data_IF_609167147126
#
_entry.id   IF_609167147126
#
_cell.length_a   1.000
_cell.length_b   1.000
_cell.length_c   1.000
_cell.angle_alpha   90.00
_cell.angle_beta   90.00
_cell.angle_gamma   90.00
#
_symmetry.space_group_name_H-M   'P 1'
#
loop_
_entity.id
_entity.type
_entity.pdbx_description
1 polymer ?
#
# COMPACT_ATOMS: atom_id res chain seq x y z
N UNK A 1 -13.31 13.74 -7.96
CA UNK A 1 -13.94 13.36 -6.84
C UNK A 1 -13.58 12.28 -6.45
N UNK A 2 -12.93 12.10 -5.49
CA UNK A 2 -12.48 10.45 -4.91
C UNK A 2 -13.11 10.47 -3.56
N UNK A 3 -14.30 10.86 -3.07
CA UNK A 3 -14.69 10.87 -2.00
C UNK A 3 -15.52 9.94 -1.86
N UNK A 4 -15.96 9.17 -2.84
CA UNK A 4 -16.72 7.95 -2.29
C UNK A 4 -16.24 6.30 -2.53
N UNK A 5 -14.47 6.37 -2.56
CA UNK A 5 -13.39 5.45 -2.99
C UNK A 5 -13.95 4.37 -1.63
N UNK A 6 -14.24 3.68 -1.81
CA UNK A 6 -14.28 1.81 -0.94
C UNK A 6 -12.85 1.43 -0.12
N UNK A 7 -12.43 1.78 0.59
CA UNK A 7 -11.69 1.37 1.86
C UNK A 7 -12.19 -0.19 2.49
N UNK A 8 -11.20 -1.40 1.97
CA UNK A 8 -11.76 -2.37 2.55
C UNK A 8 -10.80 -3.24 2.91
N UNK A 9 -10.80 -3.86 3.88
CA UNK A 9 -9.90 -4.75 4.50
C UNK A 9 -10.27 -6.42 4.88
N UNK A 10 -9.49 -7.59 4.20
CA UNK A 10 -9.60 -8.48 4.12
C UNK A 10 -8.72 -9.34 5.38
N UNK A 11 -9.86 -9.90 6.38
CA UNK A 11 -9.04 -10.13 7.73
C UNK A 11 -8.82 -12.16 7.33
N UNK A 12 -7.66 -12.37 7.50
CA UNK A 12 -7.53 -13.76 8.03
C UNK A 12 -6.25 -14.04 8.73
N UNK A 13 -6.79 -14.86 9.92
CA UNK A 13 -5.87 -15.27 10.68
C UNK A 13 -5.43 -14.39 11.86
N UNK A 14 -6.69 -13.59 12.06
CA UNK A 14 -6.08 -11.38 12.62
C UNK A 14 -5.19 -10.84 11.89
N UNK A 15 -4.91 -11.50 10.81
CA UNK A 15 -4.11 -10.45 9.97
C UNK A 15 -4.68 -9.49 8.83
N UNK A 16 -4.70 -8.37 8.65
CA UNK A 16 -5.14 -7.57 7.70
C UNK A 16 -4.26 -7.19 6.45
N UNK A 17 -5.52 -7.14 5.25
CA UNK A 17 -4.80 -6.90 4.16
C UNK A 17 -5.74 -5.65 3.80
N UNK A 18 -5.18 -4.69 3.14
CA UNK A 18 -5.88 -3.52 3.01
C UNK A 18 -5.66 -2.78 1.66
N UNK A 19 -6.95 -2.55 1.27
CA UNK A 19 -7.31 -2.39 -0.38
C UNK A 19 -7.59 -0.76 -0.38
N UNK A 20 -7.24 0.35 -0.31
CA UNK A 20 -7.44 1.70 -0.25
C UNK A 20 -8.05 2.39 -1.47
N UNK A 21 -8.23 2.14 -2.72
CA UNK A 21 -8.85 2.39 -3.95
C UNK A 21 -8.03 3.85 -4.12
N UNK A 22 -8.86 4.76 -4.55
CA UNK A 22 -8.33 6.14 -4.44
C UNK A 22 -8.95 6.76 -3.24
N UNK A 23 -8.53 6.42 -1.80
CA UNK A 23 -8.68 6.66 -1.08
C UNK A 23 -8.16 8.29 -0.79
N UNK A 24 -9.37 9.24 -0.30
CA UNK A 24 -9.00 10.79 -0.24
C UNK A 24 -8.74 11.25 1.23
N UNK A 25 -8.10 12.05 1.81
CA UNK A 25 -7.66 12.62 2.91
C UNK A 25 -8.72 12.99 3.51
N UNK A 26 -10.40 13.09 3.44
CA UNK A 26 -11.10 13.62 4.36
C UNK A 26 -11.95 12.18 4.22
N UNK A 27 -11.45 11.35 3.56
CA UNK A 27 -12.39 9.54 4.00
C UNK A 27 -11.47 9.00 5.12
N UNK A 28 -10.25 9.39 4.96
CA UNK A 28 -9.23 8.82 6.17
C UNK A 28 -9.63 8.59 7.91
N UNK A 29 -10.66 9.51 7.80
CA UNK A 29 -11.09 9.64 9.70
C UNK A 29 -12.45 8.52 9.61
N UNK A 30 -12.86 7.93 8.54
CA UNK A 30 -13.69 6.96 8.46
C UNK A 30 -12.99 5.49 8.81
N UNK A 31 -11.82 4.88 8.52
CA UNK A 31 -10.75 4.04 8.43
C UNK A 31 -11.17 3.51 10.22
N UNK A 32 -11.79 2.43 10.40
CA UNK A 32 -11.86 2.13 11.87
C UNK A 32 -10.32 1.57 12.22
N UNK A 33 -9.44 2.03 13.27
CA UNK A 33 -8.51 1.57 13.72
C UNK A 33 -7.98 -0.19 14.00
N UNK A 34 -8.69 -0.73 14.51
CA UNK A 34 -8.86 -1.65 14.80
C UNK A 34 -8.47 -2.52 13.26
N UNK A 35 -8.52 -1.97 12.15
CA UNK A 35 -8.41 -2.62 10.80
C UNK A 35 -6.59 -2.13 10.55
N UNK A 36 -6.16 -1.13 11.64
CA UNK A 36 -5.10 -0.91 11.27
C UNK A 36 -3.88 -1.55 12.28
N UNK A 37 -4.11 -2.65 12.90
CA UNK A 37 -3.22 -3.25 14.00
C UNK A 37 -2.67 -4.36 13.63
N UNK A 38 -2.89 -4.83 12.86
CA UNK A 38 -2.65 -6.09 12.45
C UNK A 38 -1.69 -6.06 10.51
N UNK A 39 -1.70 -5.26 10.24
CA UNK A 39 -1.75 -5.03 8.79
C UNK A 39 -0.49 -5.41 8.14
N UNK A 40 -0.40 -6.39 7.40
CA UNK A 40 0.58 -7.05 6.61
C UNK A 40 0.61 -6.51 5.29
N UNK A 41 -0.45 -6.17 4.31
CA UNK A 41 -0.39 -5.82 3.17
C UNK A 41 -1.09 -4.60 2.69
N UNK A 42 -0.65 -3.54 2.39
CA UNK A 42 -1.34 -2.64 1.79
C UNK A 42 -1.21 -2.23 0.12
N UNK A 43 -2.40 -1.94 -0.31
CA UNK A 43 -2.45 -1.50 -2.01
C UNK A 43 -2.69 0.10 -1.69
N UNK A 44 -1.20 0.89 -1.49
CA UNK A 44 -1.18 2.14 -1.31
C UNK A 44 -2.19 3.39 -2.05
N UNK A 45 -2.98 3.87 -1.57
CA UNK A 45 -4.06 4.84 -1.96
C UNK A 45 -3.42 5.57 -3.21
N UNK A 46 -4.85 5.87 -3.97
CA UNK A 46 -4.56 6.81 -5.04
C UNK A 46 -3.12 6.28 -5.81
N UNK A 47 -3.23 5.22 -6.38
CA UNK A 47 -1.93 5.04 -7.40
C UNK A 47 -0.68 5.52 -6.42
N UNK A 48 -0.73 5.97 -4.94
CA UNK A 48 0.68 6.56 -4.60
C UNK A 48 0.96 8.01 -5.19
N UNK A 49 -0.28 8.57 -5.22
CA UNK A 49 -0.59 10.38 -5.01
C UNK A 49 -0.07 10.90 -3.10
N UNK A 50 0.26 12.24 -3.34
CA UNK A 50 1.08 12.74 -2.13
C UNK A 50 -0.68 12.95 -1.50
N UNK A 51 -1.76 12.90 -1.80
CA UNK A 51 -3.00 12.31 -1.16
C UNK A 51 -3.44 10.86 -1.73
N UNK A 52 -3.86 10.20 -0.15
CA UNK A 52 -4.07 10.71 1.44
C UNK A 52 -2.97 11.11 2.29
N UNK A 53 -2.36 12.12 2.27
CA UNK A 53 -0.94 12.23 3.64
C UNK A 53 -1.61 11.71 4.83
N UNK A 54 -3.18 11.90 5.51
CA UNK A 54 -3.48 11.68 6.51
C UNK A 54 -3.72 10.39 6.62
N UNK A 55 -4.10 9.56 5.23
CA UNK A 55 -3.69 7.74 6.24
C UNK A 55 -2.27 7.32 6.39
N UNK A 56 -1.08 8.23 5.61
CA UNK A 56 0.63 7.33 6.34
C UNK A 56 0.70 8.23 7.56
N UNK A 57 -0.32 9.48 8.16
CA UNK A 57 0.06 9.44 9.21
C UNK A 57 -0.51 8.49 10.35
N UNK A 58 -2.09 8.41 10.04
CA UNK A 58 -2.77 7.06 10.60
C UNK A 58 -2.34 5.83 10.73
N UNK A 59 -0.87 5.20 9.69
CA UNK A 59 -0.48 4.46 9.68
C UNK A 59 0.88 4.35 10.91
N UNK A 60 1.66 5.56 11.31
CA UNK A 60 2.46 5.95 12.15
C UNK A 60 1.96 6.00 13.58
N UNK A 61 0.69 6.92 13.52
CA UNK A 61 0.07 6.50 14.82
C UNK A 61 -0.24 5.13 15.36
N UNK A 62 -0.61 4.68 14.80
CA UNK A 62 -0.96 2.69 14.74
C UNK A 62 0.39 2.10 14.98
N UNK A 63 1.59 2.65 14.66
CA UNK A 63 2.62 1.87 14.78
C UNK A 63 2.78 0.49 13.32
N UNK A 64 1.78 0.87 12.46
CA UNK A 64 2.23 -0.18 11.42
C UNK A 64 3.85 -0.34 10.90
N UNK A 65 3.95 -1.28 11.03
CA UNK A 65 5.57 -1.77 10.12
C UNK A 65 5.72 -3.10 10.13
N UNK A 66 6.80 -3.16 9.00
CA UNK A 66 6.91 -4.46 8.12
C UNK A 66 5.53 -5.06 7.42
N UNK A 67 4.94 -4.13 6.96
CA UNK A 67 3.94 -4.54 5.83
C UNK A 67 4.91 -4.22 4.48
N UNK A 68 3.27 -4.89 3.49
CA UNK A 68 3.95 -4.78 1.95
C UNK A 68 3.28 -3.62 1.66
N UNK A 69 3.91 -3.09 1.11
CA UNK A 69 2.91 -1.91 0.51
C UNK A 69 3.51 -1.41 -1.34
N UNK A 70 1.92 -2.04 -1.64
CA UNK A 70 2.26 -2.34 -3.29
C UNK A 70 1.46 -0.88 -4.15
N UNK A 71 1.54 -0.36 -5.28
CA UNK A 71 1.19 0.44 -5.88
C UNK A 71 1.12 -0.03 -7.36
N UNK A 72 0.46 1.55 -8.38
CA UNK A 72 0.39 0.72 -9.65
C UNK A 72 1.30 2.12 -10.70
N UNK A 73 2.21 2.19 -11.42
CA UNK A 73 1.95 3.20 -11.97
C UNK A 73 1.14 3.49 -12.39
N UNK A 74 0.67 5.20 -12.87
CA UNK A 74 -0.20 5.87 -13.46
C UNK A 74 -0.19 7.32 -14.44
N UNK A 75 -0.98 7.52 -14.57
CA UNK A 75 -0.93 8.74 -15.16
C UNK A 75 -0.77 9.92 -14.92
N UNK A 76 -0.11 11.08 -14.75
CA UNK A 76 0.18 12.42 -14.13
C UNK A 76 1.27 11.84 -13.06
N UNK A 77 2.67 11.25 -13.53
CA UNK A 77 3.86 11.18 -12.73
C UNK A 77 3.31 10.03 -11.28
N UNK A 78 2.48 9.68 -11.36
CA UNK A 78 2.06 8.61 -10.30
C UNK A 78 3.11 6.78 -9.99
N UNK A 79 3.45 6.61 -9.63
CA UNK A 79 3.45 7.18 -7.75
C UNK A 79 4.86 8.56 -7.42
N UNK A 80 3.71 9.28 -6.42
CA UNK A 80 4.98 9.90 -6.19
C UNK A 80 6.44 9.70 -5.10
N UNK A 81 7.62 9.45 -5.48
CA UNK A 81 8.72 8.99 -4.95
C UNK A 81 8.84 9.38 -3.65
N UNK A 82 8.24 10.85 -3.48
CA UNK A 82 8.36 11.12 -1.48
C UNK A 82 7.49 10.02 -0.67
N UNK A 83 6.24 9.77 -1.39
CA UNK A 83 4.95 8.97 -1.04
C UNK A 83 5.83 7.82 -0.89
N UNK A 84 6.70 6.67 -1.41
CA UNK A 84 6.90 5.54 -1.53
C UNK A 84 7.96 5.62 -0.75
N UNK A 85 8.85 6.68 -0.39
CA UNK A 85 10.05 6.71 0.92
C UNK A 85 9.10 6.62 2.19
N UNK A 86 7.80 7.79 2.55
CA UNK A 86 7.36 7.90 3.61
C UNK A 86 7.09 6.27 4.07
N UNK A 87 6.49 5.08 3.26
CA UNK A 87 6.41 3.95 3.39
C UNK A 87 7.18 3.37 3.31
N UNK A 88 8.44 3.32 3.23
CA UNK A 88 9.95 3.05 3.35
C UNK A 88 10.34 3.35 4.77
N UNK A 89 10.42 4.42 5.30
CA UNK A 89 10.71 4.90 6.19
C UNK A 89 9.82 4.23 6.90
N UNK A 90 9.09 3.65 7.25
CA UNK A 90 7.66 2.97 8.22
C UNK A 90 8.27 1.22 8.27
N UNK A 91 9.54 0.94 7.64
CA UNK A 91 10.10 -0.43 6.98
C UNK A 91 9.34 -1.11 6.25
N UNK A 92 8.28 -0.66 5.28
CA UNK A 92 7.54 -0.96 4.32
C UNK A 92 8.48 -1.87 3.35
N UNK A 93 8.21 -3.19 3.33
CA UNK A 93 8.43 -3.51 1.44
C UNK A 93 7.97 -2.45 0.66
N UNK A 94 8.29 -1.82 -0.19
CA UNK A 94 7.87 -1.08 -0.79
C UNK A 94 7.83 -1.50 -2.64
N UNK A 95 6.54 -1.87 -3.24
CA UNK A 95 7.07 -2.55 -4.55
C UNK A 95 5.95 -1.39 -5.63
N UNK A 96 6.17 -1.32 -6.84
CA UNK A 96 5.10 -0.80 -7.90
C UNK A 96 5.29 -1.76 -9.14
N UNK A 97 4.37 -1.71 -9.53
CA UNK A 97 4.30 -2.37 -11.21
C UNK A 97 4.59 -2.27 -12.10
N UNK A 98 5.24 -0.89 -12.10
CA UNK A 98 5.90 -0.76 -13.55
C UNK A 98 7.11 0.82 -13.50
N UNK A 99 7.16 0.76 -14.33
CA UNK A 99 8.20 2.76 -14.53
C UNK A 99 7.79 3.23 -15.90
N UNK A 100 6.86 3.70 -15.76
CA UNK A 100 6.27 4.98 -17.09
C UNK A 100 4.90 4.14 -17.51
N UNK A 101 4.33 4.68 -18.27
CA UNK A 101 2.91 4.67 -18.86
C UNK A 101 2.70 3.36 -19.45
N UNK A 102 3.65 2.87 -20.21
CA UNK A 102 3.07 2.05 -21.24
C UNK A 102 3.48 0.37 -21.03
N UNK A 103 4.53 0.27 -19.74
CA UNK A 103 5.39 -1.01 -19.71
C UNK A 103 4.94 -1.46 -18.17
N UNK A 104 3.89 -2.82 -17.98
CA UNK A 104 3.67 -3.16 -16.55
C UNK A 104 4.30 -4.70 -16.39
N UNK A 105 4.85 -4.76 -14.99
CA UNK A 105 4.91 -5.87 -14.35
C UNK A 105 3.80 -6.35 -13.79
N UNK A 106 4.05 -7.55 -13.17
CA UNK A 106 3.79 -8.37 -11.71
C UNK A 106 4.02 -8.52 -10.27
N UNK A 107 3.52 -8.24 -9.47
CA UNK A 107 4.15 -8.37 -8.25
C UNK A 107 2.91 -10.09 -7.27
N UNK A 108 4.19 -10.77 -7.46
CA UNK A 108 3.02 -12.02 -6.99
C UNK A 108 3.90 -12.04 -5.56
N UNK A 109 3.15 -11.77 -4.49
CA UNK A 109 3.64 -12.44 -2.38
C UNK A 109 2.56 -13.72 -2.43
N UNK A 110 3.77 -14.43 -1.76
CA UNK A 110 3.56 -15.58 -1.36
C UNK A 110 3.61 -15.60 -0.07
N UNK A 111 2.59 -15.74 0.68
CA UNK A 111 2.91 -15.47 2.68
C UNK A 111 2.12 -17.01 3.48
N UNK A 112 3.36 -17.20 4.20
CA UNK A 112 3.00 -18.06 5.19
C UNK A 112 2.29 -17.29 6.45
N UNK A 113 0.80 -17.81 6.63
CA UNK A 113 0.20 -17.04 7.89
C UNK A 113 0.74 -17.30 9.08
N UNK A 114 1.45 -18.66 9.42
CA UNK A 114 1.53 -19.64 10.11
C UNK A 114 2.90 -18.87 10.82
N UNK A 115 3.95 -18.75 10.05
CA UNK A 115 5.35 -18.54 10.15
C UNK A 115 5.84 -16.74 10.19
N UNK A 116 4.76 -15.65 9.41
CA UNK A 116 4.37 -14.93 8.61
C UNK A 116 6.01 -14.38 7.79
N UNK A 117 5.73 -14.82 6.93
CA UNK A 117 7.20 -14.92 6.27
C UNK A 117 6.59 -14.89 5.27
N UNK A 118 6.62 -13.90 3.75
CA UNK A 118 6.37 -13.68 2.90
C UNK A 118 7.91 -13.94 1.76
N UNK A 119 7.13 -14.03 0.67
CA UNK A 119 8.31 -14.43 -0.61
C UNK A 119 7.62 -13.64 -1.64
N UNK A 120 8.25 -12.77 -2.47
CA UNK A 120 7.74 -11.62 -3.27
C UNK A 120 8.45 -12.27 -4.46
N UNK A 121 8.15 -12.19 -5.78
CA UNK A 121 8.55 -12.10 -6.68
C UNK A 121 7.71 -11.37 -8.11
N UNK A 122 9.21 -10.83 -8.81
CA UNK A 122 8.60 -9.38 -9.58
C UNK A 122 9.12 -10.34 -10.84
N UNK A 123 8.05 -9.97 -11.90
CA UNK A 123 8.20 -9.87 -13.38
C UNK A 123 7.75 -8.45 -14.18
N UNK A 124 8.11 -8.61 -15.53
CA UNK A 124 8.24 -7.23 -16.47
C UNK A 124 8.99 -6.39 -15.08
N UNK A 125 8.46 -4.97 -15.46
CA UNK A 125 8.63 -3.87 -15.06
C UNK A 125 8.31 -3.29 -13.60
N UNK A 126 8.12 -5.00 -13.05
CA UNK A 126 7.97 -4.39 -11.68
C UNK A 126 8.89 -3.99 -10.87
N UNK A 127 8.89 -3.67 -9.86
CA UNK A 127 10.34 -3.45 -8.71
C UNK A 127 10.08 -2.76 -7.64
N UNK A 128 10.97 -2.82 -6.95
CA UNK A 128 10.93 -2.96 -5.49
C UNK A 128 11.78 -1.32 -5.25
N UNK A 129 11.56 -0.87 -4.28
CA UNK A 129 11.87 0.44 -3.59
C UNK A 129 12.97 0.22 -2.58
N UNK A 130 14.61 0.38 -3.51
CA UNK A 130 15.27 0.14 -2.87
C UNK A 130 15.85 1.06 -1.31
#
# INVERSE_FOLDING_TARGET
MNDLSIVYALRFNGIDFLFCGDLANQSVKFIKEDFLQNVLFIKIPHHGSDEPISFINKLVENQVRNAISTTTVYQNNLPVQSVLEKYKNLNHDVYCTGRGDSEFGCIKTTINIVKLINNTSLTGNAYRLN
#
